data_IF_749545998305
#
_entry.id   IF_749545998305
#
_cell.length_a   1.000
_cell.length_b   1.000
_cell.length_c   1.000
_cell.angle_alpha   90.00
_cell.angle_beta   90.00
_cell.angle_gamma   90.00
#
_symmetry.space_group_name_H-M   'P 1'
#
loop_
_entity.id
_entity.type
_entity.pdbx_description
1 polymer ?
#
# COMPACT_ATOMS: atom_id res chain seq x y z
N UNK A 1 5.95 -20.55 -25.99
CA UNK A 1 4.87 -20.83 -25.15
C UNK A 1 3.88 -19.60 -24.71
N UNK A 2 2.62 -19.88 -24.78
CA UNK A 2 1.98 -18.22 -24.24
C UNK A 2 1.98 -18.26 -23.13
N UNK A 3 2.30 -17.06 -22.48
CA UNK A 3 2.35 -16.43 -21.28
C UNK A 3 1.02 -17.37 -20.35
N UNK A 4 0.99 -17.68 -19.26
CA UNK A 4 0.15 -17.67 -18.19
C UNK A 4 -0.88 -16.91 -18.05
N UNK A 5 -2.06 -16.78 -17.91
CA UNK A 5 -3.28 -15.47 -17.70
C UNK A 5 -3.47 -15.37 -16.33
N UNK A 6 -3.39 -14.18 -15.95
CA UNK A 6 -3.32 -13.67 -14.34
C UNK A 6 -4.74 -13.44 -14.18
N UNK A 7 -5.29 -13.94 -12.89
CA UNK A 7 -6.56 -13.36 -12.62
C UNK A 7 -6.30 -12.54 -11.03
N UNK A 8 -7.17 -11.92 -10.66
CA UNK A 8 -8.02 -11.07 -9.35
C UNK A 8 -8.73 -12.08 -8.64
N UNK A 9 -8.45 -13.28 -7.23
CA UNK A 9 -9.66 -13.17 -6.77
C UNK A 9 -9.91 -12.98 -5.20
N UNK A 10 -8.95 -12.39 -5.08
CA UNK A 10 -9.41 -11.85 -3.63
C UNK A 10 -8.80 -10.61 -3.13
N UNK A 11 -9.56 -9.76 -2.55
CA UNK A 11 -9.25 -8.52 -1.94
C UNK A 11 -9.24 -8.25 -0.77
N UNK A 12 -8.86 -7.43 -0.12
CA UNK A 12 -8.66 -6.88 1.43
C UNK A 12 -8.22 -5.59 1.11
N UNK A 13 -9.11 -4.70 2.12
CA UNK A 13 -9.08 -3.05 2.02
C UNK A 13 -9.13 -2.64 3.15
N UNK A 14 -8.20 -2.02 3.62
CA UNK A 14 -8.28 -0.73 4.74
C UNK A 14 -7.84 0.59 4.51
N UNK A 15 -8.86 1.46 4.34
CA UNK A 15 -8.31 2.97 4.09
C UNK A 15 -9.32 3.98 5.01
N UNK A 16 -9.00 5.47 5.00
CA UNK A 16 -9.75 6.26 5.94
C UNK A 16 -11.22 6.31 5.24
N UNK A 17 -11.61 5.78 4.10
CA UNK A 17 -12.82 5.73 3.34
C UNK A 17 -13.75 4.69 4.15
N UNK A 18 -12.88 3.59 4.89
CA UNK A 18 -14.20 1.84 4.75
C UNK A 18 -12.83 0.94 5.71
N UNK A 19 -13.25 -0.06 6.37
CA UNK A 19 -12.56 -1.57 6.09
C UNK A 19 -13.50 -1.79 5.61
N UNK A 20 -12.55 -2.82 4.43
CA UNK A 20 -13.25 -3.95 3.49
C UNK A 20 -13.99 -3.24 2.57
N UNK A 21 -13.86 -4.12 1.10
CA UNK A 21 -14.04 -3.74 -0.07
C UNK A 21 -15.31 -2.89 -0.41
N UNK A 22 -16.59 -3.53 0.23
CA UNK A 22 -17.54 -2.68 -0.06
C UNK A 22 -17.74 -1.60 1.09
N UNK A 23 -17.37 -1.28 1.83
CA UNK A 23 -17.53 -0.33 2.63
C UNK A 23 -16.53 0.79 2.13
N UNK A 24 -15.53 0.28 1.93
CA UNK A 24 -14.61 1.89 0.71
C UNK A 24 -15.01 1.67 -0.54
N UNK A 25 -15.71 0.74 -1.39
CA UNK A 25 -16.20 1.17 -2.17
C UNK A 25 -17.80 1.55 -2.37
N UNK A 26 -18.37 1.38 -1.54
CA UNK A 26 -19.60 2.90 -1.27
C UNK A 26 -19.37 3.87 -0.88
N UNK A 27 -17.93 4.21 -0.37
CA UNK A 27 -17.50 5.68 0.50
C UNK A 27 -17.25 6.66 -1.16
N UNK A 28 -15.98 5.76 -1.70
CA UNK A 28 -15.53 6.16 -2.94
C UNK A 28 -16.90 6.34 -4.10
N UNK A 29 -17.77 5.53 -4.11
CA UNK A 29 -18.95 5.80 -5.06
C UNK A 29 -19.69 7.24 -4.82
N UNK A 30 -19.76 6.92 -3.72
CA UNK A 30 -20.64 8.53 -3.25
C UNK A 30 -20.14 10.08 -2.79
N UNK A 31 -18.48 9.99 -3.50
CA UNK A 31 -17.81 10.70 -3.30
C UNK A 31 -17.57 11.61 -1.56
N UNK A 32 -17.46 9.89 -0.43
CA UNK A 32 -16.99 10.65 0.54
C UNK A 32 -15.41 10.96 0.59
N UNK A 33 -15.31 12.11 1.34
CA UNK A 33 -13.95 11.69 2.19
C UNK A 33 -13.31 11.49 3.25
N UNK A 34 -12.06 10.81 3.29
CA UNK A 34 -11.98 10.66 4.60
C UNK A 34 -10.98 11.29 5.43
N UNK A 35 -10.95 12.43 4.68
CA UNK A 35 -9.70 13.68 4.86
C UNK A 35 -10.44 14.66 6.36
N UNK A 36 -9.07 14.44 7.22
CA UNK A 36 -9.77 15.19 8.81
C UNK A 36 -8.56 16.38 9.46
N UNK A 37 -9.06 17.12 9.89
CA UNK A 37 -8.06 17.33 11.37
C UNK A 37 -7.51 16.45 11.51
N UNK A 38 -5.23 16.71 11.80
CA UNK A 38 -4.97 15.68 12.20
C UNK A 38 -5.51 15.49 14.30
N UNK A 39 -5.53 14.42 14.77
CA UNK A 39 -5.94 14.77 16.62
C UNK A 39 -4.93 14.00 17.22
N UNK A 40 -4.24 12.89 16.97
CA UNK A 40 -3.35 12.03 17.32
C UNK A 40 -1.77 12.34 17.91
N UNK A 41 -1.41 13.69 17.14
CA UNK A 41 -0.29 14.67 18.00
C UNK A 41 -0.58 16.00 17.59
N UNK A 42 0.39 17.15 18.22
CA UNK A 42 0.60 18.78 18.05
C UNK A 42 1.05 19.30 17.28
N UNK A 43 0.25 19.35 15.85
CA UNK A 43 0.64 19.57 14.45
C UNK A 43 0.42 20.91 14.15
N UNK A 44 0.53 22.04 15.13
CA UNK A 44 0.76 23.20 15.35
C UNK A 44 1.74 24.20 14.41
N UNK A 45 2.94 23.44 15.08
CA UNK A 45 4.56 23.75 13.80
C UNK A 45 4.22 23.36 13.12
N UNK A 46 3.35 22.49 12.23
CA UNK A 46 3.35 22.48 10.84
C UNK A 46 2.59 23.22 9.93
N UNK A 47 2.59 23.30 8.52
CA UNK A 47 1.71 23.88 7.49
C UNK A 47 0.63 23.61 7.24
N UNK A 48 0.61 22.17 7.24
CA UNK A 48 -0.45 20.95 7.23
C UNK A 48 -0.88 20.95 8.15
N UNK A 49 -2.55 20.62 8.93
CA UNK A 49 -2.91 20.61 9.73
C UNK A 49 -3.57 19.26 9.55
N UNK A 50 -4.06 18.72 8.31
CA UNK A 50 -4.65 17.58 8.13
C UNK A 50 -4.25 16.30 7.69
N UNK A 51 -4.37 15.00 8.17
CA UNK A 51 -4.63 14.03 6.91
C UNK A 51 -5.49 13.24 6.90
N UNK A 52 -5.65 12.06 6.21
CA UNK A 52 -6.45 10.95 6.10
C UNK A 52 -6.21 9.53 6.92
N UNK A 53 -6.62 9.42 8.20
CA UNK A 53 -6.14 8.50 8.83
C UNK A 53 -7.64 7.27 9.27
N UNK A 54 -7.04 5.91 9.26
CA UNK A 54 -7.96 5.27 8.91
C UNK A 54 -8.98 4.78 10.77
N UNK A 55 -9.16 5.47 11.45
CA UNK A 55 -9.71 5.76 12.38
C UNK A 55 -10.93 4.64 13.17
N UNK A 56 -11.22 4.45 12.32
CA UNK A 56 -12.43 2.52 12.23
C UNK A 56 -11.67 1.73 12.41
N UNK A 57 -9.94 1.61 12.72
CA UNK A 57 -9.09 0.22 12.62
C UNK A 57 -9.77 0.33 14.19
N UNK A 58 -9.72 -0.69 14.40
CA UNK A 58 -9.72 -1.83 16.17
C UNK A 58 -8.82 -3.36 14.96
N UNK A 59 -8.04 -3.03 15.06
CA UNK A 59 -6.93 -4.54 15.43
C UNK A 59 -7.80 -5.95 15.93
N UNK A 60 -8.65 -5.79 17.57
CA UNK A 60 -8.88 -6.80 18.07
C UNK A 60 -10.22 -7.22 17.26
N UNK A 61 -10.92 -6.45 16.71
CA UNK A 61 -12.43 -6.88 16.60
C UNK A 61 -12.18 -7.19 14.53
N UNK A 62 -10.99 -6.84 14.05
CA UNK A 62 -10.84 -7.69 13.18
C UNK A 62 -10.00 -8.90 13.02
N UNK A 63 -9.41 -9.51 14.45
CA UNK A 63 -9.04 -10.40 14.74
C UNK A 63 -7.67 -10.50 15.16
N UNK A 64 -7.03 -9.94 15.05
CA UNK A 64 -5.61 -9.96 15.86
C UNK A 64 -5.78 -9.52 17.30
N UNK A 65 -4.71 -10.80 17.61
CA UNK A 65 -4.66 -10.79 19.22
C UNK A 65 -3.73 -9.89 20.05
N UNK A 66 -4.25 -9.87 21.66
CA UNK A 66 -3.23 -8.97 21.64
C UNK A 66 -1.51 -9.08 21.96
N UNK A 67 -0.86 -9.90 21.46
CA UNK A 67 0.06 -10.44 21.36
C UNK A 67 0.40 -9.57 19.75
N UNK A 68 0.16 -10.15 18.93
CA UNK A 68 0.16 -9.58 17.60
C UNK A 68 0.23 -7.82 17.48
N UNK A 69 -1.16 -7.05 18.32
CA UNK A 69 -0.77 -5.55 18.04
C UNK A 69 0.30 -5.55 18.97
N UNK A 70 0.77 -6.05 19.86
CA UNK A 70 1.52 -5.09 20.64
C UNK A 70 3.08 -5.68 20.35
N UNK A 71 3.63 -6.25 19.29
CA UNK A 71 4.83 -6.66 18.53
C UNK A 71 4.38 -6.22 17.12
N UNK A 72 3.73 -5.89 16.57
CA UNK A 72 3.58 -5.20 14.93
C UNK A 72 3.30 -3.70 15.37
N UNK A 73 4.11 -3.30 14.24
CA UNK A 73 3.53 -1.50 13.54
C UNK A 73 2.28 -1.51 13.28
N UNK A 74 1.55 -0.63 13.49
CA UNK A 74 0.53 -0.30 12.80
C UNK A 74 0.26 -0.68 10.86
N UNK A 75 1.62 -0.30 9.72
CA UNK A 75 1.53 -0.91 8.93
C UNK A 75 1.24 -2.21 8.89
N UNK A 76 2.55 -2.84 9.38
CA UNK A 76 2.07 -4.14 9.95
C UNK A 76 1.04 -5.12 10.27
N UNK A 77 -0.10 -4.10 10.92
CA UNK A 77 -1.23 -4.57 11.16
C UNK A 77 -2.32 -4.49 10.37
N UNK A 78 -2.18 -3.27 9.32
CA UNK A 78 -3.13 -2.83 8.31
C UNK A 78 -2.56 -3.99 7.19
N UNK A 79 -1.35 -4.37 7.07
CA UNK A 79 -0.94 -5.60 5.86
C UNK A 79 -1.68 -6.86 6.18
N UNK A 80 -1.58 -7.31 7.70
CA UNK A 80 -1.67 -8.64 8.20
C UNK A 80 -3.33 -8.71 8.35
N UNK A 81 -3.93 -7.75 8.66
CA UNK A 81 -5.30 -7.73 8.30
C UNK A 81 -6.18 -7.58 6.94
N UNK A 82 -5.68 -6.59 6.11
CA UNK A 82 -6.20 -7.16 4.75
C UNK A 82 -5.94 -7.82 3.80
N UNK A 83 -4.67 -8.23 4.42
CA UNK A 83 -3.78 -10.26 3.74
C UNK A 83 -4.99 -10.85 4.16
N UNK A 84 -5.36 -11.06 5.71
CA UNK A 84 -6.75 -12.16 6.12
C UNK A 84 -7.97 -11.89 5.25
N UNK A 85 -8.27 -10.56 5.21
CA UNK A 85 -9.95 -9.92 4.04
C UNK A 85 -9.49 -10.45 2.79
N UNK A 86 -8.13 -10.83 2.13
CA UNK A 86 -8.17 -11.30 0.70
C UNK A 86 -8.02 -12.55 0.41
N UNK A 87 -7.60 -13.49 1.78
CA UNK A 87 -7.49 -14.57 1.50
C UNK A 87 -8.86 -15.27 1.89
N UNK A 88 -9.83 -14.12 2.95
CA UNK A 88 -11.40 -14.99 2.96
C UNK A 88 -12.05 -15.07 2.00
N UNK A 89 -12.15 -13.10 1.04
CA UNK A 89 -12.50 -13.24 -0.14
C UNK A 89 -12.15 -14.36 -1.49
N UNK A 90 -11.25 -14.68 -1.43
CA UNK A 90 -10.45 -15.68 -2.55
C UNK A 90 -10.99 -16.90 -2.38
N UNK A 91 -11.83 -17.27 -1.19
CA UNK A 91 -12.04 -18.90 -0.87
C UNK A 91 -10.95 -19.68 -1.04
N UNK A 92 -9.71 -19.33 -0.68
CA UNK A 92 -8.84 -20.36 -0.64
C UNK A 92 -8.86 -21.19 0.40
N UNK A 93 -8.63 -22.25 -0.08
CA UNK A 93 -8.43 -23.53 0.93
C UNK A 93 -7.11 -23.70 1.07
N UNK A 94 -6.46 -23.69 1.92
CA UNK A 94 -4.71 -23.84 2.19
C UNK A 94 -4.11 -25.28 2.20
N UNK A 95 -5.41 -25.86 2.57
CA UNK A 95 -5.13 -27.47 3.37
C UNK A 95 -5.18 -28.55 1.71
N UNK A 96 -5.24 -27.72 0.81
CA UNK A 96 -5.38 -28.33 -0.75
C UNK A 96 -4.57 -27.32 -1.43
N UNK A 97 -3.68 -26.61 -1.16
CA UNK A 97 -2.62 -25.99 -1.51
C UNK A 97 -1.18 -26.25 -1.64
N UNK A 98 -0.40 -26.32 -2.79
CA UNK A 98 0.91 -26.34 -2.67
C UNK A 98 1.50 -25.33 -1.96
N UNK A 99 1.55 -25.15 -0.88
CA UNK A 99 2.42 -23.55 0.09
C UNK A 99 3.67 -23.18 -0.66
N UNK A 100 4.60 -24.35 -1.43
CA UNK A 100 5.36 -23.80 -2.15
C UNK A 100 5.53 -22.90 -3.59
N UNK A 101 4.04 -22.79 -3.73
CA UNK A 101 3.43 -22.84 -4.82
C UNK A 101 2.56 -21.38 -4.64
N UNK A 102 2.81 -21.09 -3.37
CA UNK A 102 1.65 -19.38 -2.75
C UNK A 102 2.86 -18.40 -2.42
N UNK A 103 3.35 -17.36 -3.22
CA UNK A 103 4.00 -16.40 -3.09
C UNK A 103 3.64 -15.31 -2.30
N UNK A 104 4.29 -14.29 -1.72
CA UNK A 104 4.58 -12.90 -1.12
C UNK A 104 4.81 -12.09 -1.51
N UNK A 105 4.66 -10.84 -2.03
CA UNK A 105 5.32 -9.57 -2.19
C UNK A 105 4.49 -8.38 -1.64
N UNK A 106 4.46 -8.01 -0.67
CA UNK A 106 3.73 -6.59 0.12
C UNK A 106 4.74 -5.30 -0.09
N UNK A 107 4.23 -4.24 -0.34
CA UNK A 107 5.11 -3.02 -0.93
C UNK A 107 4.44 -1.98 0.47
N UNK A 108 6.01 -1.14 0.58
CA UNK A 108 5.56 -0.02 1.79
C UNK A 108 6.56 0.91 0.96
N UNK A 109 6.72 1.93 1.49
CA UNK A 109 7.58 2.92 1.34
C UNK A 109 8.15 3.89 2.57
N UNK A 110 7.73 3.73 3.66
CA UNK A 110 8.49 4.32 5.40
C UNK A 110 7.94 3.34 6.03
N UNK A 111 7.54 2.17 6.39
CA UNK A 111 7.29 1.31 7.06
C UNK A 111 7.28 1.75 8.58
N UNK A 112 7.73 0.80 9.57
CA UNK A 112 7.63 0.94 11.16
C UNK A 112 8.08 2.67 11.99
N UNK A 113 7.60 3.55 11.12
CA UNK A 113 8.39 4.95 11.75
C UNK A 113 7.40 5.16 13.10
N UNK A 114 5.77 4.86 13.12
CA UNK A 114 5.45 5.02 14.34
C UNK A 114 6.16 3.72 15.29
N UNK A 115 6.25 2.95 15.61
CA UNK A 115 6.60 2.00 16.15
C UNK A 115 8.19 2.61 16.74
N UNK A 116 9.31 2.97 15.88
CA UNK A 116 10.47 3.61 15.96
C UNK A 116 10.74 4.77 16.60
N UNK A 117 9.61 5.93 16.17
CA UNK A 117 9.34 7.09 17.16
C UNK A 117 9.22 6.80 18.63
N UNK A 118 8.06 5.91 18.77
CA UNK A 118 7.66 6.03 20.15
C UNK A 118 8.84 5.16 20.88
N UNK A 119 9.10 4.36 20.59
CA UNK A 119 10.38 3.26 20.84
C UNK A 119 11.63 4.52 21.48
N UNK A 120 12.34 5.07 20.42
CA UNK A 120 13.15 6.36 20.52
C UNK A 120 12.70 7.59 21.88
N UNK A 121 11.70 7.90 21.89
CA UNK A 121 11.02 8.47 23.04
C UNK A 121 11.22 8.04 24.19
N UNK A 122 10.41 6.64 24.16
CA UNK A 122 10.54 5.85 25.53
C UNK A 122 11.95 5.63 25.86
N UNK A 123 12.90 4.79 24.99
CA UNK A 123 14.92 4.88 25.47
C UNK A 123 15.69 5.89 26.03
N UNK A 124 14.95 7.43 25.52
CA UNK A 124 15.42 8.48 25.50
C UNK A 124 15.09 9.66 26.60
N UNK A 125 14.12 9.22 26.95
CA UNK A 125 13.01 10.54 27.63
C UNK A 125 12.98 11.98 26.64
N UNK A 126 12.58 11.51 25.86
CA UNK A 126 12.35 12.26 24.34
C UNK A 126 13.45 12.85 23.95
N UNK A 127 14.66 12.37 23.44
CA UNK A 127 15.69 12.82 23.27
C UNK A 127 16.71 13.21 24.26
N UNK A 128 15.94 13.46 25.40
CA UNK A 128 16.84 14.00 26.47
C UNK A 128 18.19 13.24 27.02
N UNK A 129 18.18 11.76 26.98
CA UNK A 129 19.20 11.17 27.37
C UNK A 129 20.15 10.24 26.45
N UNK A 130 21.25 10.10 26.45
CA UNK A 130 21.63 8.88 25.81
C UNK A 130 20.32 7.38 25.57
N UNK A 131 20.50 7.04 24.47
CA UNK A 131 19.41 5.43 24.69
C UNK A 131 20.35 4.36 25.14
N UNK A 132 19.59 3.85 26.54
CA UNK A 132 19.31 2.88 27.32
C UNK A 132 19.46 1.62 26.72
N UNK A 133 20.00 0.44 26.35
CA UNK A 133 20.01 -0.23 25.33
C UNK A 133 18.57 -1.48 26.39
N UNK A 134 19.15 -1.22 27.75
CA UNK A 134 17.89 -2.26 28.54
C UNK A 134 16.84 -2.02 28.60
N UNK A 135 16.25 -1.18 28.00
CA UNK A 135 14.82 -0.39 27.71
C UNK A 135 13.91 -1.00 26.43
N UNK A 136 15.25 -1.06 25.03
CA UNK A 136 14.28 -1.41 23.81
C UNK A 136 13.40 -2.63 24.07
N UNK A 137 12.66 -2.26 23.41
CA UNK A 137 11.90 -4.04 23.27
C UNK A 137 12.23 -4.67 22.09
N UNK A 138 12.00 -5.89 22.83
CA UNK A 138 12.87 -6.88 22.07
C UNK A 138 12.40 -7.01 21.23
N UNK A 139 10.50 -6.51 20.34
CA UNK A 139 10.00 -6.56 19.33
C UNK A 139 10.24 -5.41 18.43
N UNK A 140 11.26 -4.77 18.52
CA UNK A 140 11.46 -3.15 17.63
C UNK A 140 11.85 -3.62 16.44
N UNK A 141 13.27 -4.92 16.07
CA UNK A 141 13.69 -5.19 15.30
C UNK A 141 12.26 -5.49 14.27
N UNK A 142 11.32 -6.76 14.81
CA UNK A 142 10.70 -7.36 13.62
C UNK A 142 9.01 -6.32 13.69
N UNK A 143 8.91 -5.27 14.65
CA UNK A 143 8.25 -4.25 14.35
C UNK A 143 8.16 -2.91 13.15
N UNK A 144 10.05 -2.85 13.38
CA UNK A 144 10.33 -1.65 11.83
C UNK A 144 10.99 -1.84 11.00
N UNK A 145 10.78 -3.52 10.79
CA UNK A 145 11.58 -3.89 9.29
C UNK A 145 10.93 -3.34 8.09
N UNK A 146 10.54 -3.60 7.22
CA UNK A 146 9.77 -3.40 6.14
C UNK A 146 9.58 -4.35 5.01
N UNK A 147 9.89 -5.71 5.65
CA UNK A 147 9.61 -6.91 5.05
C UNK A 147 8.60 -7.48 5.76
N UNK A 148 8.08 -7.01 7.25
CA UNK A 148 7.64 -7.60 8.64
C UNK A 148 6.13 -7.89 7.94
N UNK A 149 5.53 -7.28 7.24
CA UNK A 149 4.17 -8.00 6.77
C UNK A 149 3.99 -9.01 5.91
N UNK A 150 5.08 -9.03 5.01
CA UNK A 150 5.19 -10.27 3.86
C UNK A 150 5.80 -11.44 5.13
N UNK A 151 6.30 -11.50 6.22
CA UNK A 151 6.66 -12.30 6.61
C UNK A 151 5.83 -13.06 7.35
N UNK A 152 4.78 -11.91 8.18
CA UNK A 152 3.65 -12.14 9.13
C UNK A 152 2.98 -13.10 7.95
N UNK A 153 2.20 -12.24 7.17
CA UNK A 153 1.59 -13.56 6.67
C UNK A 153 1.87 -14.36 5.99
N UNK A 154 3.08 -14.37 5.53
CA UNK A 154 3.65 -15.69 5.20
C UNK A 154 3.83 -16.75 6.34
N UNK A 155 4.67 -16.69 7.50
CA UNK A 155 4.44 -17.53 8.66
C UNK A 155 3.17 -17.89 8.93
N UNK A 156 1.88 -16.85 9.03
CA UNK A 156 0.47 -17.25 9.82
C UNK A 156 -0.48 -18.03 8.83
N UNK A 157 0.64 -18.44 7.53
CA UNK A 157 -0.64 -19.26 6.63
C UNK A 157 0.13 -20.04 6.00
N UNK A 158 1.23 -20.73 6.32
CA UNK A 158 2.87 -21.48 6.17
C UNK A 158 2.78 -21.16 4.44
N UNK A 159 3.03 -20.16 4.28
CA UNK A 159 3.61 -19.90 2.81
C UNK A 159 4.86 -20.41 2.31
N UNK A 160 4.98 -20.71 1.20
CA UNK A 160 6.88 -21.08 1.48
C UNK A 160 7.05 -20.82 0.11
N UNK A 161 6.43 -20.35 -0.94
CA UNK A 161 7.11 -19.73 -2.09
C UNK A 161 7.73 -18.54 -1.71
N UNK A 162 8.30 -17.38 -3.14
CA UNK A 162 8.71 -15.83 -2.61
C UNK A 162 8.34 -15.30 -1.54
N UNK A 163 8.52 -15.26 -0.95
CA UNK A 163 8.57 -13.63 0.08
C UNK A 163 9.41 -12.28 0.26
N UNK A 164 9.48 -11.39 -0.59
CA UNK A 164 9.92 -9.98 -1.32
C UNK A 164 8.80 -9.06 -0.65
N UNK A 165 9.53 -7.64 -0.76
CA UNK A 165 9.11 -6.70 -0.27
C UNK A 165 9.59 -5.53 -1.38
N UNK A 166 9.06 -4.89 -1.89
CA UNK A 166 9.06 -3.84 -2.78
C UNK A 166 8.54 -2.32 -2.47
N UNK A 167 10.06 -1.44 -2.01
CA UNK A 167 10.33 -0.19 -1.51
C UNK A 167 10.40 0.85 -2.76
N UNK A 168 9.32 0.76 -3.91
CA UNK A 168 9.81 1.64 -4.83
C UNK A 168 9.32 3.29 -4.52
N UNK A 169 8.65 3.76 -3.28
CA UNK A 169 8.01 5.00 -2.87
C UNK A 169 6.62 4.47 -3.54
N UNK A 170 6.16 6.13 -4.01
CA UNK A 170 4.52 5.90 -4.13
C UNK A 170 3.97 4.71 -5.63
N UNK A 171 4.50 3.97 -6.22
CA UNK A 171 4.48 3.14 -7.14
C UNK A 171 4.86 2.00 -6.23
N UNK A 172 5.20 1.98 -5.76
CA UNK A 172 5.58 0.08 -4.57
C UNK A 172 4.48 -0.54 -4.62
N UNK A 173 3.27 -0.66 -4.56
CA UNK A 173 1.99 -1.05 -4.54
C UNK A 173 1.67 -1.56 -5.81
N UNK A 174 1.79 -1.17 -6.59
CA UNK A 174 1.76 -1.56 -8.47
C UNK A 174 2.65 -2.29 -9.03
N UNK A 175 4.14 -2.05 -8.21
CA UNK A 175 5.57 -2.57 -8.55
C UNK A 175 5.02 -4.53 -8.19
N UNK A 176 4.56 -4.36 -6.94
CA UNK A 176 4.25 -5.07 -6.43
C UNK A 176 3.36 -6.63 -7.08
N UNK A 177 2.57 -5.96 -7.72
CA UNK A 177 1.24 -6.70 -8.43
C UNK A 177 2.15 -6.73 -9.48
N UNK A 178 2.75 -6.27 -9.94
CA UNK A 178 3.81 -6.28 -11.99
C UNK A 178 4.70 -7.57 -11.42
N UNK A 179 4.88 -7.70 -10.39
CA UNK A 179 6.26 -8.50 -9.79
C UNK A 179 5.50 -10.28 -9.60
N UNK A 180 3.75 -10.16 -8.92
CA UNK A 180 3.45 -10.77 -9.01
C UNK A 180 3.02 -11.50 -10.13
N UNK A 181 2.71 -10.84 -11.12
CA UNK A 181 2.12 -11.08 -12.35
C UNK A 181 3.17 -12.07 -13.18
N UNK A 182 4.45 -11.08 -12.99
CA UNK A 182 5.49 -12.27 -14.04
C UNK A 182 6.00 -13.36 -13.47
N UNK A 183 5.55 -13.33 -11.74
CA UNK A 183 6.30 -14.67 -11.29
C UNK A 183 5.45 -15.70 -11.55
N UNK A 184 3.52 -15.87 -11.55
CA UNK A 184 2.84 -16.83 -12.45
C UNK A 184 3.21 -16.44 -13.79
N UNK A 185 3.62 -15.92 -14.47
CA UNK A 185 3.75 -15.95 -15.80
C UNK A 185 4.58 -16.88 -16.05
N UNK A 186 5.88 -16.59 -15.38
CA UNK A 186 7.25 -17.48 -15.66
C UNK A 186 6.85 -19.01 -15.37
N UNK A 187 5.83 -19.14 -14.26
CA UNK A 187 5.25 -20.25 -14.03
C UNK A 187 5.96 -20.97 -12.52
N UNK A 188 6.31 -19.79 -11.85
CA UNK A 188 7.56 -20.31 -11.04
C UNK A 188 6.18 -20.44 -9.13
N UNK A 189 5.17 -19.79 -9.48
CA UNK A 189 3.83 -19.54 -8.63
C UNK A 189 2.25 -19.62 -9.08
N UNK A 190 1.28 -20.45 -8.48
CA UNK A 190 0.11 -20.45 -9.05
C UNK A 190 -0.19 -19.12 -8.24
N UNK A 191 -0.36 -18.59 -7.10
CA UNK A 191 -1.20 -17.72 -6.34
C UNK A 191 0.01 -17.12 -5.68
N UNK A 192 -0.15 -15.78 -6.14
CA UNK A 192 0.78 -14.27 -5.00
C UNK A 192 -0.21 -13.38 -4.53
N UNK A 193 0.24 -13.18 -3.77
CA UNK A 193 -0.59 -11.90 -2.22
C UNK A 193 0.23 -10.75 -2.49
N UNK A 194 -0.72 -10.00 -2.87
CA UNK A 194 0.60 -8.22 -3.63
C UNK A 194 -0.65 -7.90 -3.31
N UNK A 195 0.13 -6.72 -2.95
CA UNK A 195 -0.33 -4.98 -2.95
C UNK A 195 0.71 -4.20 -1.76
N UNK A 196 0.18 -3.41 -1.20
CA UNK A 196 0.85 -3.04 -0.19
C UNK A 196 0.67 -2.31 1.38
N UNK A 197 1.09 -1.51 2.33
CA UNK A 197 0.53 -1.16 3.96
C UNK A 197 1.59 -0.44 4.22
N UNK A 198 0.55 0.69 4.17
CA UNK A 198 1.76 2.02 5.29
C UNK A 198 0.99 2.65 6.51
N UNK A 199 1.47 2.74 7.17
CA UNK A 199 1.08 4.03 8.70
C UNK A 199 2.09 5.16 8.89
N UNK A 200 2.30 6.43 7.48
CA UNK A 200 3.14 6.94 7.62
C UNK A 200 3.07 8.12 8.57
N UNK A 201 1.32 8.26 9.31
CA UNK A 201 1.31 9.64 10.12
C UNK A 201 1.47 9.38 11.51
N UNK A 202 2.77 10.54 11.31
CA UNK A 202 3.59 10.28 12.49
C UNK A 202 4.30 11.51 12.42
N UNK A 203 4.97 11.92 13.67
CA UNK A 203 5.25 13.57 13.80
C UNK A 203 6.77 13.72 13.09
N UNK A 204 7.11 13.03 12.38
CA UNK A 204 8.82 12.70 11.93
C UNK A 204 8.29 12.83 10.73
N UNK A 205 7.67 11.62 10.27
CA UNK A 205 6.84 11.70 9.00
C UNK A 205 6.08 12.66 8.39
N UNK A 206 5.43 13.39 8.92
CA UNK A 206 4.40 14.06 8.96
C UNK A 206 5.29 15.88 8.88
N UNK A 207 5.83 16.32 9.30
CA UNK A 207 7.22 17.16 9.22
C UNK A 207 7.95 16.66 8.03
N UNK A 208 8.64 15.56 7.54
CA UNK A 208 9.49 15.54 6.20
C UNK A 208 8.57 15.41 5.23
N UNK A 209 7.40 15.15 5.01
CA UNK A 209 6.45 15.77 4.13
C UNK A 209 6.11 17.49 4.09
N UNK A 210 5.91 18.38 4.66
CA UNK A 210 5.52 19.19 5.59
C UNK A 210 6.99 20.56 5.19
N UNK A 211 7.97 20.50 5.36
CA UNK A 211 9.50 21.15 4.67
C UNK A 211 9.31 20.77 3.50
N UNK A 212 8.88 19.81 2.63
CA UNK A 212 9.23 19.81 1.27
C UNK A 212 8.28 20.47 0.69
N UNK A 213 7.53 20.91 1.70
CA UNK A 213 5.98 21.67 0.92
C UNK A 213 5.26 20.58 -0.41
N UNK A 214 5.17 19.78 0.04
CA UNK A 214 3.76 19.04 -0.82
C UNK A 214 2.61 18.38 -0.30
N UNK A 215 2.44 18.40 0.60
CA UNK A 215 1.53 18.65 1.13
C UNK A 215 0.27 19.61 0.82
N UNK A 216 -1.11 19.78 0.99
CA UNK A 216 -1.90 20.74 0.97
C UNK A 216 -1.90 21.85 2.67
N UNK A 217 -2.13 22.91 2.27
CA UNK A 217 -2.97 23.17 3.31
C UNK A 217 -3.97 24.15 3.34
N UNK A 218 -4.98 23.70 2.36
CA UNK A 218 -6.02 23.53 3.15
C UNK A 218 -7.00 23.00 4.33
N UNK A 219 -6.50 23.33 5.35
CA UNK A 219 -6.95 23.05 6.58
C UNK A 219 -8.14 23.81 7.03
N UNK A 220 -9.14 24.59 6.84
CA UNK A 220 -10.28 24.74 6.40
C UNK A 220 -11.27 24.37 6.18
N UNK A 221 -10.56 23.30 5.27
CA UNK A 221 -12.00 22.23 4.59
C UNK A 221 -11.06 21.25 4.54
N UNK A 222 -11.00 20.15 5.13
CA UNK A 222 -10.11 19.26 4.81
C UNK A 222 -10.80 18.36 3.60
N UNK A 223 -12.04 18.18 3.78
CA UNK A 223 -12.37 17.29 2.58
C UNK A 223 -12.13 17.73 1.38
N UNK A 224 -12.29 19.14 0.93
CA UNK A 224 -11.90 19.52 -0.54
C UNK A 224 -10.35 19.44 -0.58
N UNK A 225 -9.24 19.30 0.54
CA UNK A 225 -8.25 19.67 -0.08
C UNK A 225 -7.62 19.06 -1.05
N UNK A 226 -7.61 17.32 -1.02
CA UNK A 226 -7.23 16.39 -2.15
C UNK A 226 -8.10 17.00 -3.21
N UNK A 227 -8.01 17.74 -4.67
CA UNK A 227 -8.51 17.63 -5.61
C UNK A 227 -7.70 17.81 -6.80
N UNK A 228 -6.76 16.45 -6.90
CA UNK A 228 -6.37 15.96 -8.47
C UNK A 228 -7.35 16.57 -9.76
N UNK A 229 -6.17 17.73 -10.46
CA UNK A 229 -6.44 18.12 -11.50
C UNK A 229 -7.22 19.05 -11.46
N UNK A 230 -7.34 19.57 -10.36
CA UNK A 230 -7.91 21.23 -10.21
C UNK A 230 -7.29 22.08 -10.13
N UNK A 231 -7.44 23.52 -10.86
CA UNK A 231 -6.92 24.55 -10.93
C UNK A 231 -6.36 24.90 -9.54
N UNK A 232 -6.93 24.78 -8.75
CA UNK A 232 -6.71 25.02 -6.95
C UNK A 232 -5.87 24.10 -6.24
N UNK A 233 -5.25 23.04 -6.64
CA UNK A 233 -4.83 22.16 -6.19
C UNK A 233 -3.47 22.80 -5.46
N UNK A 234 -3.21 21.96 -4.61
CA UNK A 234 -1.55 22.87 -4.08
C UNK A 234 -0.84 22.14 -2.78
N UNK A 235 -1.05 20.54 -3.46
CA UNK A 235 -0.21 19.44 -2.56
C UNK A 235 -1.49 18.16 -2.62
N UNK A 236 -0.46 16.73 -1.84
CA UNK A 236 -1.44 15.76 -1.72
C UNK A 236 -1.87 15.91 -0.14
N UNK A 237 -2.78 15.00 0.59
CA UNK A 237 -2.74 14.91 1.49
C UNK A 237 -2.61 13.25 2.15
N UNK A 238 -1.50 13.05 3.24
CA UNK A 238 -0.73 11.96 3.73
C UNK A 238 -2.14 11.54 4.42
N UNK A 239 -1.85 10.03 3.96
CA UNK A 239 -2.81 8.95 4.60
C UNK A 239 -2.03 7.79 5.03
N UNK A 240 -3.34 7.11 5.47
CA UNK A 240 -2.76 5.27 5.68
C UNK A 240 -3.61 4.55 5.51
N UNK A 241 -3.22 3.12 5.37
CA UNK A 241 -3.99 2.06 4.99
C UNK A 241 -3.29 0.99 4.45
N UNK A 242 -3.87 0.20 3.58
CA UNK A 242 -3.47 -1.34 3.05
C UNK A 242 -4.97 -1.82 1.94
N UNK A 243 -4.09 -2.00 0.52
CA UNK A 243 -4.42 -2.93 -0.26
C UNK A 243 -3.98 -4.16 -0.65
N UNK A 244 -4.54 -5.17 -0.50
CA UNK A 244 -3.89 -6.37 -1.17
C UNK A 244 -4.97 -7.46 -1.76
N UNK A 245 -4.25 -7.50 -2.70
CA UNK A 245 -4.87 -8.23 -3.76
C UNK A 245 -4.29 -9.95 -3.83
N UNK A 246 -5.11 -10.63 -4.28
CA UNK A 246 -4.80 -12.42 -4.40
C UNK A 246 -4.59 -12.39 -6.13
N UNK A 247 -3.50 -12.32 -6.82
CA UNK A 247 -3.09 -12.81 -8.10
C UNK A 247 -3.12 -14.43 -8.26
N UNK A 248 -4.06 -14.95 -9.11
CA UNK A 248 -4.09 -16.46 -9.19
C UNK A 248 -3.96 -16.68 -10.29
N UNK A 249 -3.56 -18.26 -11.43
CA UNK A 249 -3.31 -18.42 -12.09
C UNK A 249 -4.87 -18.45 -12.64
N UNK A 250 -4.79 -18.35 -13.92
CA UNK A 250 -6.22 -18.66 -14.45
C UNK A 250 -6.90 -20.07 -14.11
N UNK A 251 -6.13 -21.38 -14.92
CA UNK A 251 -6.32 -22.40 -15.02
C UNK A 251 -6.74 -23.06 -13.69
N UNK A 252 -5.53 -22.47 -12.58
CA UNK A 252 -6.04 -22.64 -11.00
C UNK A 252 -7.21 -22.36 -10.45
N UNK A 253 -7.70 -21.07 -11.09
CA UNK A 253 -8.75 -20.12 -10.42
C UNK A 253 -10.32 -21.09 -10.89
N UNK A 254 -10.62 -21.24 -11.95
CA UNK A 254 -11.48 -21.85 -12.96
C UNK A 254 -11.55 -22.97 -12.06
N UNK A 255 -10.14 -24.16 -11.97
CA UNK A 255 -9.93 -25.93 -11.78
C UNK A 255 -11.21 -25.98 -10.18
N UNK A 256 -10.55 -24.67 -9.37
CA UNK A 256 -11.59 -24.35 -8.09
C UNK A 256 -13.05 -23.71 -8.06
N UNK A 257 -13.05 -23.25 -9.16
CA UNK A 257 -14.38 -22.19 -9.56
C UNK A 257 -14.58 -21.51 -8.68
N UNK A 258 -13.53 -20.40 -8.41
CA UNK A 258 -13.02 -19.06 -8.08
C UNK A 258 -13.57 -18.27 -8.51
N UNK A 259 -14.52 -17.34 -7.31
CA UNK A 259 -14.68 -15.49 -7.86
C UNK A 259 -13.44 -14.86 -8.67
N UNK A 260 -13.64 -14.46 -10.15
CA UNK A 260 -12.98 -13.44 -10.79
C UNK A 260 -13.22 -12.29 -10.79
N UNK A 261 -12.38 -11.59 -10.35
CA UNK A 261 -12.91 -10.17 -10.58
C UNK A 261 -12.56 -9.72 -11.43
N UNK A 262 -11.05 -9.66 -11.98
CA UNK A 262 -11.12 -9.53 -13.24
C UNK A 262 -9.55 -9.73 -13.94
N UNK A 263 -8.69 -9.71 -14.85
CA UNK A 263 -7.10 -10.79 -15.47
C UNK A 263 -6.44 -9.51 -15.53
N UNK A 264 -5.57 -9.27 -14.79
CA UNK A 264 -4.20 -8.64 -15.02
C UNK A 264 -3.45 -9.03 -16.10
N UNK A 265 -3.41 -8.00 -17.27
CA UNK A 265 -3.18 -8.03 -18.60
C UNK A 265 -1.55 -7.88 -18.95
N UNK A 266 -0.94 -7.07 -18.10
CA UNK A 266 0.36 -6.40 -18.71
C UNK A 266 0.53 -5.63 -17.24
N UNK A 267 1.79 -5.22 -17.20
CA UNK A 267 3.02 -3.90 -16.47
C UNK A 267 3.84 -3.62 -16.80
N UNK A 268 4.17 -2.09 -17.01
CA UNK A 268 5.47 -1.68 -17.43
C UNK A 268 5.82 -0.91 -16.28
N UNK A 269 7.29 -0.92 -16.38
CA UNK A 269 7.39 0.21 -15.01
C UNK A 269 9.18 1.04 -15.67
N UNK A 270 9.53 2.20 -15.33
CA UNK A 270 10.61 3.06 -16.21
C UNK A 270 10.80 4.03 -14.98
N UNK A 271 11.99 4.51 -15.04
CA UNK A 271 13.02 5.65 -14.34
C UNK A 271 12.72 6.71 -15.26
N UNK A 272 13.26 7.79 -14.48
CA UNK A 272 13.11 9.07 -15.23
C UNK A 272 14.65 9.65 -15.07
N UNK A 273 15.34 8.75 -14.35
CA UNK A 273 16.83 9.24 -14.17
C UNK A 273 17.15 10.60 -13.71
N UNK A 274 15.55 11.35 -13.25
CA UNK A 274 16.05 13.13 -13.18
C UNK A 274 16.29 13.35 -11.69
N UNK A 275 15.17 13.31 -11.00
CA UNK A 275 15.16 13.49 -9.77
C UNK A 275 14.44 12.49 -8.69
N UNK A 276 15.05 12.46 -7.21
CA UNK A 276 14.09 11.56 -6.59
C UNK A 276 12.70 11.88 -6.40
N UNK A 277 12.19 12.92 -6.87
CA UNK A 277 10.62 13.40 -6.61
C UNK A 277 10.05 14.27 -7.64
N UNK A 278 10.81 14.90 -8.29
CA UNK A 278 10.65 15.61 -8.91
C UNK A 278 10.49 15.33 -10.79
N UNK A 279 9.37 15.58 -11.20
CA UNK A 279 8.76 14.77 -13.02
C UNK A 279 9.84 16.00 -13.77
N UNK A 280 10.79 15.50 -14.66
CA UNK A 280 11.00 16.26 -15.96
C UNK A 280 9.51 16.87 -16.97
N UNK A 281 10.10 18.20 -17.14
CA UNK A 281 8.87 18.70 -17.91
C UNK A 281 8.38 17.98 -19.43
N UNK A 282 9.01 16.83 -19.72
CA UNK A 282 8.62 15.78 -21.07
C UNK A 282 7.49 14.83 -21.35
N UNK A 283 7.16 14.76 -20.04
CA UNK A 283 6.35 13.12 -19.75
C UNK A 283 6.78 12.09 -20.43
N UNK A 284 8.07 11.88 -21.02
CA UNK A 284 8.83 10.88 -22.13
C UNK A 284 9.33 9.52 -20.78
N UNK A 285 9.64 9.74 -19.31
CA UNK A 285 9.29 8.56 -18.63
C UNK A 285 7.78 8.06 -18.18
N UNK A 286 6.89 8.50 -18.24
CA UNK A 286 5.52 8.09 -17.91
C UNK A 286 5.11 7.57 -19.41
N UNK A 287 5.05 8.50 -20.17
CA UNK A 287 4.80 7.88 -21.96
C UNK A 287 5.70 6.92 -22.03
N UNK A 288 6.82 6.29 -21.44
CA UNK A 288 7.55 5.03 -21.89
C UNK A 288 7.09 3.85 -20.91
N UNK A 289 6.68 3.92 -19.82
CA UNK A 289 6.10 3.38 -18.80
C UNK A 289 4.59 2.80 -19.26
N UNK A 290 3.66 3.68 -19.95
CA UNK A 290 2.58 3.72 -20.23
C UNK A 290 2.61 2.63 -21.83
N UNK A 291 3.36 2.91 -22.69
CA UNK A 291 3.90 2.08 -23.59
C UNK A 291 4.22 0.69 -23.59
N UNK A 292 5.31 0.58 -22.68
CA UNK A 292 5.42 -0.73 -21.82
C UNK A 292 4.72 -1.70 -21.62
N UNK A 293 3.67 -1.30 -20.75
CA UNK A 293 2.29 -1.47 -20.00
C UNK A 293 1.39 -2.03 -21.13
N UNK A 294 0.89 -1.51 -22.49
CA UNK A 294 0.50 -1.53 -23.42
C UNK A 294 1.02 -2.71 -24.45
N UNK A 295 2.43 -2.64 -24.39
CA UNK A 295 2.93 -3.55 -25.35
C UNK A 295 2.81 -4.73 -24.69
N UNK A 296 3.64 -5.03 -23.37
CA UNK A 296 3.35 -6.16 -21.94
C UNK A 296 1.79 -6.95 -22.54
N UNK A 297 0.68 -5.90 -22.53
CA UNK A 297 -0.49 -6.35 -22.54
C UNK A 297 -1.04 -6.81 -23.58
N UNK A 298 -0.50 -6.06 -24.84
CA UNK A 298 -0.95 -6.39 -26.37
C UNK A 298 -2.20 -5.54 -26.60
N UNK A 299 -2.82 -4.98 -25.67
CA UNK A 299 -3.83 -3.15 -26.07
C UNK A 299 -2.74 -2.16 -26.79
N UNK A 300 -4.06 -1.71 -27.45
CA UNK A 300 -3.89 -1.02 -28.47
C UNK A 300 -4.02 0.49 -27.23
N UNK A 301 -4.00 1.50 -27.30
CA UNK A 301 -4.50 2.66 -27.03
C UNK A 301 -5.94 3.07 -26.36
N UNK A 302 -6.59 2.70 -27.70
CA UNK A 302 -7.79 2.89 -28.15
C UNK A 302 -8.66 2.37 -27.33
N UNK A 303 -8.27 0.62 -26.65
CA UNK A 303 -9.00 -0.26 -25.94
C UNK A 303 -8.37 -0.04 -24.92
N UNK A 304 -8.35 1.49 -23.85
CA UNK A 304 -8.60 1.43 -22.30
C UNK A 304 -9.62 3.00 -22.65
N UNK A 305 -10.85 2.45 -21.69
CA UNK A 305 -11.62 2.83 -21.82
C UNK A 305 -11.59 3.91 -20.42
N UNK A 306 -10.59 3.76 -18.87
CA UNK A 306 -9.95 4.22 -18.47
C UNK A 306 -8.91 4.41 -17.40
N UNK A 307 -8.15 5.25 -16.85
CA UNK A 307 -7.18 5.68 -16.08
C UNK A 307 -7.30 5.97 -14.52
N UNK A 308 -6.66 4.97 -13.93
CA UNK A 308 -6.65 5.34 -12.72
C UNK A 308 -5.18 6.53 -12.63
N UNK A 309 -5.13 7.29 -13.03
CA UNK A 309 -4.03 8.02 -12.43
C UNK A 309 -3.29 8.26 -11.33
N UNK A 310 -2.31 8.44 -11.08
CA UNK A 310 -1.42 9.03 -9.99
C UNK A 310 -2.30 10.08 -9.14
N UNK A 311 -2.45 11.29 -9.40
CA UNK A 311 -3.66 12.21 -9.67
C UNK A 311 -3.59 12.45 -7.68
N UNK A 312 -2.01 12.85 -7.59
CA UNK A 312 -1.58 13.52 -6.44
C UNK A 312 -1.96 14.73 -5.71
N UNK A 313 -2.96 15.46 -6.56
CA UNK A 313 -3.43 16.73 -6.60
C UNK A 313 -1.75 18.20 -6.13
N UNK A 314 -0.40 17.37 -6.49
CA UNK A 314 0.57 18.42 -6.79
C UNK A 314 -0.01 19.14 -7.92
N UNK A 315 1.01 20.19 -8.16
CA UNK A 315 1.11 21.06 -9.27
C UNK A 315 1.63 20.13 -10.46
N UNK A 316 2.66 19.35 -10.30
CA UNK A 316 3.55 19.21 -11.19
C UNK A 316 3.15 17.72 -11.80
N UNK A 317 2.81 16.58 -10.72
CA UNK A 317 2.07 15.14 -11.54
C UNK A 317 1.12 15.66 -12.06
N UNK A 318 -0.11 16.53 -11.87
CA UNK A 318 -1.22 16.56 -12.26
C UNK A 318 -1.65 17.16 -13.67
N UNK A 319 -0.09 17.67 -14.06
CA UNK A 319 -0.20 18.59 -15.56
C UNK A 319 0.68 17.51 -16.76
N UNK A 320 0.85 16.75 -16.18
CA UNK A 320 2.08 15.68 -17.20
C UNK A 320 1.87 13.96 -16.72
#
# INVERSE_FOLDING_TARGET
MSKRRVVITGIGVISPNGIGKENVWKAMSSGKSGIKLVDGFDVSVFNTKIAAEARDFDPFKLGLTHQEVMRMDRYVQFGVVAGNMAFKDSGLDFSKEDPSRIGVCLANAICGTKYMEEEFALVTDDGKKPIDPSKVRPDLYDAAMFNTPSIELSSKYGLRGVCNTLSTGCTAGTDSLGFGLETIQDGEHDIMVCGGAEAPITPITFGAFDVVNVLSVHNDNPTAASRPFDNQRDGFVLSEGSGILILEELGHALKRSARIYCEVLGFGTSCNAFHMTDLPGDGDAMTNCITLALKDSGLKPREIDYINAHGSSTKMNDIF
#
